data_IF_308451351808
#
_entry.id   IF_308451351808
#
_cell.length_a   1.000
_cell.length_b   1.000
_cell.length_c   1.000
_cell.angle_alpha   90.00
_cell.angle_beta   90.00
_cell.angle_gamma   90.00
#
_symmetry.space_group_name_H-M   'P 1'
#
loop_
_entity.id
_entity.type
_entity.pdbx_description
1 polymer ?
#
# COMPACT_ATOMS: atom_id res chain seq x y z
N UNK A 1 -31.26 -17.26 -12.99
CA UNK A 1 -29.73 -16.93 -12.46
C UNK A 1 -29.51 -15.74 -11.84
N UNK A 2 -29.78 -16.21 -10.48
CA UNK A 2 -29.54 -15.05 -9.30
C UNK A 2 -27.72 -14.93 -9.27
N UNK A 3 -27.31 -14.02 -9.56
CA UNK A 3 -26.28 -13.64 -9.16
C UNK A 3 -26.32 -13.46 -7.49
N UNK A 4 -25.44 -14.15 -6.65
CA UNK A 4 -25.25 -13.75 -5.21
C UNK A 4 -24.39 -12.76 -5.12
N UNK A 5 -24.88 -11.50 -5.26
CA UNK A 5 -23.70 -10.70 -4.30
C UNK A 5 -22.93 -10.82 -3.26
N UNK A 6 -21.45 -10.92 -3.30
CA UNK A 6 -20.49 -11.46 -2.28
C UNK A 6 -21.08 -10.22 -1.13
N UNK A 7 -21.76 -11.35 0.18
CA UNK A 7 -21.79 -10.38 1.38
C UNK A 7 -20.61 -9.64 1.94
N UNK A 8 -21.12 -8.61 1.90
CA UNK A 8 -19.90 -7.67 2.64
C UNK A 8 -19.47 -7.85 3.77
N UNK A 9 -18.70 -8.90 3.95
CA UNK A 9 -17.81 -9.76 5.10
C UNK A 9 -17.39 -8.31 6.04
N UNK A 10 -18.63 -7.82 6.94
CA UNK A 10 -17.87 -6.77 8.00
C UNK A 10 -16.26 -6.92 8.30
N UNK A 11 -15.46 -5.82 8.22
CA UNK A 11 -14.27 -5.83 8.36
C UNK A 11 -14.21 -6.60 9.53
N UNK A 12 -13.00 -7.18 10.31
CA UNK A 12 -13.06 -8.27 11.42
C UNK A 12 -12.33 -6.88 12.27
N UNK A 13 -12.88 -7.00 13.51
CA UNK A 13 -12.53 -6.53 14.88
C UNK A 13 -10.96 -6.00 14.92
N UNK A 14 -10.60 -5.16 14.70
CA UNK A 14 -8.73 -5.10 14.57
C UNK A 14 -8.59 -4.90 16.44
N UNK A 15 -7.28 -5.73 16.56
CA UNK A 15 -7.17 -5.07 17.93
C UNK A 15 -8.12 -5.39 19.40
N UNK A 16 -9.76 -5.34 19.04
CA UNK A 16 -10.57 -5.21 20.55
C UNK A 16 -11.28 -6.68 20.11
N UNK A 17 -11.26 -7.13 21.36
CA UNK A 17 -12.39 -8.17 21.59
C UNK A 17 -14.01 -8.08 21.75
N UNK A 18 -14.46 -8.67 22.47
CA UNK A 18 -16.02 -8.28 22.84
C UNK A 18 -15.87 -7.27 24.11
N UNK A 19 -16.88 -6.48 23.76
CA UNK A 19 -17.43 -5.47 25.52
C UNK A 19 -18.05 -6.47 26.44
N UNK A 20 -17.67 -6.19 27.75
CA UNK A 20 -18.19 -7.08 28.52
C UNK A 20 -18.27 -6.80 30.08
N UNK A 21 -19.04 -6.42 30.75
CA UNK A 21 -19.38 -6.46 31.98
C UNK A 21 -18.46 -7.09 32.71
N UNK A 22 -17.64 -6.44 33.60
CA UNK A 22 -17.16 -6.84 34.58
C UNK A 22 -17.91 -6.82 36.12
N UNK A 23 -17.99 -8.51 36.32
CA UNK A 23 -18.88 -9.09 37.07
C UNK A 23 -18.06 -9.38 38.22
N UNK A 24 -16.75 -9.69 38.43
CA UNK A 24 -15.81 -10.03 39.36
C UNK A 24 -14.29 -9.22 38.99
N UNK A 25 -13.85 -9.33 40.44
CA UNK A 25 -12.30 -9.40 40.15
C UNK A 25 -11.25 -10.07 39.45
N UNK A 26 -10.56 -9.35 38.48
CA UNK A 26 -9.37 -9.71 37.31
C UNK A 26 -8.62 -8.84 37.32
N UNK A 27 -7.79 -9.24 36.38
CA UNK A 27 -6.34 -9.14 36.67
C UNK A 27 -6.03 -8.90 34.68
N UNK A 28 -5.62 -7.51 34.45
CA UNK A 28 -5.23 -7.48 33.04
C UNK A 28 -4.41 -8.35 32.42
N UNK A 29 -4.00 -9.14 31.67
CA UNK A 29 -2.75 -9.98 30.91
C UNK A 29 -1.80 -8.89 30.25
N UNK A 30 -0.69 -9.45 30.81
CA UNK A 30 0.33 -9.58 29.49
C UNK A 30 -0.20 -9.14 28.20
N UNK A 31 0.37 -8.67 27.13
CA UNK A 31 -0.08 -8.13 25.57
C UNK A 31 -1.16 -7.34 25.65
N UNK A 32 -2.34 -7.39 26.58
CA UNK A 32 -3.45 -6.28 26.53
C UNK A 32 -3.20 -5.09 27.78
N UNK A 33 -4.15 -4.05 27.05
CA UNK A 33 -4.82 -3.43 27.54
C UNK A 33 -6.27 -3.28 27.36
N UNK A 34 -6.73 -3.02 29.14
CA UNK A 34 -8.42 -2.72 28.86
C UNK A 34 -8.89 -1.41 29.20
N UNK A 35 -9.94 -1.21 28.17
CA UNK A 35 -10.43 0.55 28.28
C UNK A 35 -11.43 -0.34 29.32
N UNK A 36 -12.15 0.46 30.06
CA UNK A 36 -12.67 0.91 31.46
C UNK A 36 -14.21 1.34 31.14
N UNK A 37 -14.98 1.55 30.90
CA UNK A 37 -16.18 2.32 31.15
C UNK A 37 -16.93 2.12 32.14
N UNK A 38 -17.28 3.18 32.75
CA UNK A 38 -18.11 3.27 33.95
C UNK A 38 -19.83 4.32 33.92
N UNK A 39 -19.65 4.89 32.35
CA UNK A 39 -21.08 5.43 31.93
C UNK A 39 -20.96 6.68 32.88
N UNK A 40 -20.18 7.33 33.72
CA UNK A 40 -19.75 8.44 34.09
C UNK A 40 -18.86 9.58 34.27
N UNK A 41 -17.75 9.00 33.82
CA UNK A 41 -16.38 8.97 33.65
C UNK A 41 -15.53 9.12 32.33
N UNK A 42 -15.00 9.71 31.61
CA UNK A 42 -14.29 9.38 30.36
C UNK A 42 -13.66 8.14 30.47
N UNK A 43 -13.48 7.21 29.49
CA UNK A 43 -12.83 5.70 29.36
C UNK A 43 -11.52 6.01 30.01
N UNK A 44 -11.17 4.90 30.76
CA UNK A 44 -10.24 4.85 31.56
C UNK A 44 -8.89 3.27 30.94
N UNK A 45 -8.22 3.51 30.49
CA UNK A 45 -7.04 2.13 30.15
C UNK A 45 -6.50 2.11 31.84
N UNK A 46 -6.29 0.52 31.21
CA UNK A 46 -5.47 -0.38 32.32
C UNK A 46 -4.63 -1.35 31.59
N UNK A 47 -3.25 -1.40 32.54
CA UNK A 47 -2.00 -1.37 31.89
C UNK A 47 -2.05 -3.10 32.60
N UNK A 48 -1.30 -3.60 31.90
CA UNK A 48 -0.71 -5.03 32.19
C UNK A 48 -0.08 -4.91 33.47
N UNK A 49 -1.16 -6.51 34.02
CA UNK A 49 -0.96 -6.33 35.72
C UNK A 49 -2.09 -5.36 36.71
N UNK A 50 -2.74 -4.44 36.25
CA UNK A 50 -3.25 -3.69 37.15
C UNK A 50 -4.89 -4.90 37.51
N UNK A 51 -5.43 -4.34 39.00
CA UNK A 51 -6.74 -5.01 38.92
C UNK A 51 -7.26 -4.24 38.81
N UNK A 52 -8.37 -4.85 38.15
CA UNK A 52 -10.11 -4.29 37.49
C UNK A 52 -10.63 -4.90 38.78
N UNK A 53 -11.66 -4.23 39.35
CA UNK A 53 -12.54 -4.33 40.34
C UNK A 53 -13.98 -3.81 40.10
N UNK A 54 -14.87 -5.04 40.00
CA UNK A 54 -16.34 -4.67 39.87
C UNK A 54 -16.94 -4.06 40.77
N UNK A 55 -18.11 -2.73 40.46
CA UNK A 55 -18.77 -1.68 41.23
C UNK A 55 -19.78 -3.09 42.13
N UNK A 56 -19.08 -2.66 43.17
CA UNK A 56 -20.38 -3.73 44.45
C UNK A 56 -21.46 -2.85 45.08
N UNK A 57 -21.57 -1.54 44.34
CA UNK A 57 -22.82 -0.79 45.09
C UNK A 57 -24.03 -0.74 43.74
N UNK A 58 -24.92 -1.01 44.08
CA UNK A 58 -26.04 -1.50 43.53
C UNK A 58 -26.74 0.13 42.63
N UNK A 59 -25.82 1.32 43.73
CA UNK A 59 -26.78 3.08 42.64
C UNK A 59 -25.18 3.40 41.63
N UNK A 60 -24.16 2.76 41.57
CA UNK A 60 -23.35 3.08 40.86
C UNK A 60 -23.64 2.07 39.10
N UNK A 61 -23.35 2.17 37.73
CA UNK A 61 -23.40 2.22 36.80
C UNK A 61 -22.29 0.91 36.98
N UNK A 62 -22.58 -0.30 36.17
CA UNK A 62 -22.21 -1.54 36.03
C UNK A 62 -20.79 -0.84 34.79
N UNK A 63 -19.53 -1.64 35.50
CA UNK A 63 -18.63 -1.80 34.58
C UNK A 63 -18.31 -2.43 33.74
N UNK A 64 -18.04 -1.84 32.69
CA UNK A 64 -17.49 -2.33 31.42
C UNK A 64 -16.26 -2.03 30.85
N UNK A 65 -15.89 -3.30 29.83
CA UNK A 65 -14.61 -3.40 29.85
C UNK A 65 -14.37 -3.98 28.18
N UNK A 66 -13.68 -3.07 27.96
CA UNK A 66 -13.56 -3.90 26.17
C UNK A 66 -11.68 -3.92 26.51
N UNK A 67 -11.04 -5.45 26.17
CA UNK A 67 -9.94 -6.32 26.47
C UNK A 67 -9.26 -5.46 24.76
N UNK A 68 -8.24 -5.01 24.22
CA UNK A 68 -7.47 -4.69 23.44
C UNK A 68 -5.78 -5.30 23.47
N UNK A 69 -5.87 -5.98 22.51
CA UNK A 69 -4.95 -6.55 22.42
C UNK A 69 -3.32 -5.81 22.14
N UNK A 70 -2.30 -5.49 22.77
CA UNK A 70 -1.10 -5.12 22.29
C UNK A 70 -0.40 -5.69 22.08
N UNK A 71 -0.46 -7.15 21.40
CA UNK A 71 0.46 -7.89 20.50
C UNK A 71 0.19 -7.99 19.45
N UNK A 72 0.96 -8.05 18.67
CA UNK A 72 1.03 -8.26 17.14
C UNK A 72 -0.02 -9.35 16.36
N UNK A 73 -1.11 -8.71 15.27
CA UNK A 73 -2.04 -8.87 14.90
C UNK A 73 -1.74 -8.93 13.50
N UNK A 74 -2.91 -10.43 13.14
CA UNK A 74 -2.83 -10.26 11.30
C UNK A 74 -3.81 -9.72 10.25
N UNK A 75 -4.01 -8.88 10.10
CA UNK A 75 -4.99 -8.73 9.60
C UNK A 75 -4.96 -8.50 8.16
N UNK A 76 -6.25 -9.00 7.58
CA UNK A 76 -6.02 -9.25 6.07
C UNK A 76 -6.59 -8.29 5.16
N UNK A 77 -6.30 -7.64 4.20
CA UNK A 77 -6.88 -6.22 3.49
C UNK A 77 -7.22 -6.81 1.98
N UNK A 78 -8.26 -6.66 1.33
CA UNK A 78 -8.51 -7.01 -0.11
C UNK A 78 -9.14 -5.43 -0.84
N UNK A 79 -8.06 -5.55 -1.72
CA UNK A 79 -8.46 -4.32 -2.64
C UNK A 79 -8.86 -4.69 -3.96
N UNK A 80 -9.76 -4.32 -4.68
CA UNK A 80 -10.52 -4.79 -5.83
C UNK A 80 -10.21 -3.24 -6.46
N UNK A 81 -10.06 -3.72 -8.04
CA UNK A 81 -9.86 -2.74 -9.23
C UNK A 81 -8.93 -2.11 -8.83
N UNK A 82 -7.97 -2.53 -8.43
CA UNK A 82 -6.64 -1.53 -8.55
C UNK A 82 -6.07 -1.09 -10.25
N UNK A 83 -5.53 0.03 -10.60
CA UNK A 83 -5.06 0.33 -11.83
C UNK A 83 -2.96 0.29 -12.07
N UNK A 84 -2.43 0.39 -12.69
CA UNK A 84 -1.12 0.53 -12.56
C UNK A 84 -1.34 1.65 -13.80
N UNK A 85 -0.34 3.05 -13.67
CA UNK A 85 0.12 3.61 -14.07
C UNK A 85 0.18 4.07 -15.96
N UNK A 86 0.08 2.25 -16.34
CA UNK A 86 0.21 1.88 -18.25
C UNK A 86 -0.94 1.24 -18.22
N UNK A 87 -2.27 1.43 -17.24
CA UNK A 87 -3.63 0.83 -17.51
C UNK A 87 -4.02 -0.92 -17.26
N UNK A 88 -2.52 -0.94 -17.11
CA UNK A 88 -2.80 -2.67 -16.20
C UNK A 88 -4.00 -2.84 -15.56
N UNK A 89 -4.51 -3.85 -15.39
CA UNK A 89 -5.11 -3.78 -14.22
C UNK A 89 -5.40 -5.18 -12.92
N UNK A 90 -5.41 -4.78 -12.16
CA UNK A 90 -5.74 -5.97 -10.62
C UNK A 90 -7.10 -5.91 -10.24
N UNK A 91 -7.47 -7.06 -10.72
CA UNK A 91 -9.04 -7.04 -10.30
C UNK A 91 -9.35 -7.21 -8.53
N UNK A 92 -8.45 -8.25 -8.15
CA UNK A 92 -8.14 -8.48 -6.99
C UNK A 92 -6.73 -8.73 -6.43
N UNK A 93 -6.24 -7.74 -5.11
CA UNK A 93 -5.24 -8.22 -4.16
C UNK A 93 -5.53 -8.26 -3.06
N UNK A 94 -4.99 -9.33 -2.65
CA UNK A 94 -5.44 -10.19 -1.16
C UNK A 94 -3.89 -9.69 -0.32
N UNK A 95 -3.97 -8.84 0.38
CA UNK A 95 -2.79 -8.88 1.61
C UNK A 95 -3.15 -8.88 2.49
N UNK A 96 -1.80 -9.74 3.23
CA UNK A 96 -1.43 -9.80 4.84
C UNK A 96 -0.73 -8.59 5.46
N UNK A 97 -1.20 -8.32 6.69
CA UNK A 97 -0.55 -7.03 7.22
C UNK A 97 -0.68 -7.36 8.98
N UNK A 98 0.83 -7.10 8.94
CA UNK A 98 1.08 -7.57 10.57
C UNK A 98 1.13 -5.91 11.10
N UNK A 99 0.04 -5.91 12.36
CA UNK A 99 0.03 -4.59 12.94
C UNK A 99 0.25 -4.94 14.32
N UNK A 100 0.43 -3.66 14.82
CA UNK A 100 0.81 -3.34 16.23
C UNK A 100 0.33 -2.15 16.64
N UNK A 101 -0.31 -2.26 17.85
CA UNK A 101 -1.06 -0.42 18.27
C UNK A 101 -0.11 -0.21 19.52
N UNK A 102 0.74 0.92 19.08
CA UNK A 102 1.16 1.89 19.50
C UNK A 102 1.35 2.16 21.21
N UNK A 103 2.55 2.56 21.62
CA UNK A 103 2.50 2.73 23.90
C UNK A 103 2.10 4.16 23.72
N UNK A 104 2.22 4.85 22.46
CA UNK A 104 2.71 6.69 22.91
C UNK A 104 1.89 6.90 24.12
N UNK A 105 2.33 7.95 24.79
CA UNK A 105 1.69 8.55 25.93
C UNK A 105 1.06 7.47 26.85
N UNK A 106 1.40 6.30 27.24
CA UNK A 106 0.83 5.08 27.78
C UNK A 106 -0.68 4.98 26.80
N UNK A 107 -0.91 4.99 25.72
CA UNK A 107 -2.41 4.26 25.08
C UNK A 107 -3.37 5.81 25.08
N UNK A 108 -3.24 7.10 25.24
CA UNK A 108 -3.63 8.45 24.83
C UNK A 108 -5.08 8.80 23.96
N UNK A 109 -4.24 7.93 22.72
CA UNK A 109 -4.79 7.98 21.87
C UNK A 109 -6.29 7.66 21.80
N UNK A 110 -5.82 5.95 21.80
CA UNK A 110 -6.81 4.67 22.03
C UNK A 110 -7.62 5.15 23.37
N UNK A 111 -7.58 5.83 24.37
CA UNK A 111 -8.57 6.35 25.15
C UNK A 111 -9.58 7.15 24.43
N UNK A 112 -8.97 8.59 23.94
CA UNK A 112 -9.66 9.35 23.21
C UNK A 112 -10.51 8.95 22.08
N UNK A 113 -9.77 7.56 21.18
CA UNK A 113 -10.86 6.91 19.94
C UNK A 113 -11.99 6.18 20.91
N UNK A 114 -11.35 5.70 22.02
CA UNK A 114 -12.94 4.57 22.94
C UNK A 114 -14.08 5.64 23.31
N UNK A 115 -13.15 6.52 24.29
CA UNK A 115 -14.69 8.04 24.43
C UNK A 115 -15.54 8.04 23.43
N UNK A 116 -15.03 8.17 21.78
CA UNK A 116 -15.73 8.62 20.89
C UNK A 116 -16.32 7.44 20.24
N UNK A 117 -15.76 6.27 20.44
CA UNK A 117 -16.35 5.07 19.44
C UNK A 117 -16.99 4.35 20.29
N UNK A 118 -16.48 4.13 21.82
CA UNK A 118 -17.07 2.82 22.19
C UNK A 118 -16.64 1.44 22.16
N UNK A 119 -17.96 0.59 21.64
CA UNK A 119 -17.99 -0.66 21.54
C UNK A 119 -17.22 -1.00 19.90
N UNK A 120 -17.34 0.30 18.95
CA UNK A 120 -17.13 0.66 17.89
C UNK A 120 -15.59 0.27 17.72
N UNK A 121 -15.25 1.14 18.41
CA UNK A 121 -13.35 1.02 18.62
C UNK A 121 -12.73 0.19 17.09
N UNK A 122 -12.79 -1.36 17.58
CA UNK A 122 -12.25 -2.39 17.04
C UNK A 122 -12.36 -2.21 15.20
N UNK A 123 -13.66 -1.73 14.68
CA UNK A 123 -13.98 -1.26 13.77
C UNK A 123 -13.56 -0.04 13.36
N UNK A 124 -13.92 0.65 13.92
CA UNK A 124 -12.95 2.00 13.10
C UNK A 124 -11.43 1.97 12.66
N UNK A 125 -10.92 1.57 13.77
CA UNK A 125 -9.49 0.78 13.82
C UNK A 125 -9.28 0.02 12.46
N UNK A 126 -10.30 -0.98 12.22
CA UNK A 126 -10.35 -1.66 11.37
C UNK A 126 -10.11 -0.99 9.78
N UNK A 127 -11.32 -0.15 9.74
CA UNK A 127 -11.32 0.78 8.36
C UNK A 127 -10.31 1.43 8.55
N UNK A 128 -9.84 2.41 9.51
CA UNK A 128 -9.05 3.46 9.00
C UNK A 128 -7.47 2.81 8.26
N UNK A 129 -7.19 1.19 9.09
CA UNK A 129 -6.17 0.55 8.37
C UNK A 129 -6.57 0.39 7.15
N UNK A 130 -7.55 0.17 6.49
CA UNK A 130 -7.72 -0.29 5.36
C UNK A 130 -8.05 0.59 4.57
N UNK A 131 -8.81 1.57 4.78
CA UNK A 131 -8.03 2.82 4.08
C UNK A 131 -6.90 3.86 3.67
N UNK A 132 -5.96 3.82 5.20
CA UNK A 132 -4.67 3.66 4.78
C UNK A 132 -4.17 3.44 3.76
N UNK A 133 -3.72 1.85 3.80
CA UNK A 133 -3.20 1.32 3.26
C UNK A 133 -3.67 0.81 1.58
N UNK A 134 -5.39 0.96 1.52
CA UNK A 134 -5.72 1.23 0.41
C UNK A 134 -5.23 2.33 -0.87
N UNK A 135 -5.35 3.21 -0.15
CA UNK A 135 -4.74 5.06 -0.47
C UNK A 135 -3.48 4.47 -1.15
N UNK A 136 -2.67 3.79 0.18
CA UNK A 136 -0.94 3.39 -0.31
C UNK A 136 -0.88 2.85 -1.36
N UNK A 137 -1.41 1.95 -1.33
CA UNK A 137 -1.37 0.49 -2.50
C UNK A 137 -2.02 1.44 -3.79
N UNK A 138 -2.95 2.07 -3.61
CA UNK A 138 -3.58 2.87 -5.34
C UNK A 138 -2.60 3.43 -5.80
N UNK A 139 -1.64 3.97 -5.03
CA UNK A 139 -0.77 5.41 -5.34
C UNK A 139 0.34 4.24 -5.81
N UNK A 140 0.98 3.85 -4.82
CA UNK A 140 1.73 2.79 -5.38
C UNK A 140 1.27 2.38 -6.54
N UNK A 141 0.87 1.62 -7.21
CA UNK A 141 0.19 0.86 -8.58
C UNK A 141 -0.24 2.49 -9.67
N UNK A 142 -0.50 3.55 -8.85
CA UNK A 142 -0.71 4.44 -10.36
C UNK A 142 0.44 5.13 -10.76
N UNK A 143 1.60 4.84 -9.43
CA UNK A 143 3.13 5.42 -10.49
C UNK A 143 4.00 4.13 -10.82
N UNK A 144 3.36 3.65 -10.69
CA UNK A 144 4.35 2.22 -11.46
C UNK A 144 3.68 1.72 -12.98
N UNK A 145 4.38 1.17 -13.67
CA UNK A 145 3.70 0.50 -14.58
C UNK A 145 4.17 -1.11 -14.97
N UNK A 146 3.05 -1.69 -14.93
CA UNK A 146 2.75 -3.26 -14.84
C UNK A 146 3.75 -4.36 -15.38
N UNK A 147 5.12 -3.74 -15.96
CA UNK A 147 6.62 -4.49 -17.12
C UNK A 147 7.24 -3.97 -15.95
N UNK A 148 7.13 -2.83 -14.95
CA UNK A 148 8.17 -2.77 -14.02
C UNK A 148 7.96 -3.61 -12.81
N UNK A 149 6.55 -3.39 -12.37
CA UNK A 149 6.13 -4.02 -10.75
C UNK A 149 6.37 -5.86 -11.23
N UNK A 150 6.01 -6.06 -12.22
CA UNK A 150 6.39 -7.54 -12.98
C UNK A 150 7.93 -7.97 -12.73
N UNK A 151 9.32 -6.58 -12.63
CA UNK A 151 10.56 -6.62 -12.96
C UNK A 151 10.63 -6.97 -11.69
N UNK A 152 10.30 -5.72 -10.41
CA UNK A 152 10.49 -5.87 -9.40
C UNK A 152 10.11 -6.68 -8.66
N UNK A 153 8.98 -7.42 -8.66
CA UNK A 153 8.00 -7.75 -7.73
C UNK A 153 7.01 -6.82 -7.02
N UNK A 154 5.76 -7.03 -7.14
CA UNK A 154 4.98 -6.45 -6.61
C UNK A 154 4.91 -5.91 -5.04
N UNK A 155 5.28 -7.50 -4.07
CA UNK A 155 6.19 -6.73 -2.89
C UNK A 155 7.06 -5.87 -2.72
N UNK A 156 8.24 -5.81 -3.48
CA UNK A 156 9.36 -4.96 -3.39
C UNK A 156 8.49 -3.66 -4.03
N UNK A 157 7.93 -3.58 -4.89
CA UNK A 157 7.44 -2.11 -5.20
C UNK A 157 6.60 -1.41 -3.72
N UNK A 158 5.69 -2.32 -2.61
CA UNK A 158 5.21 -1.31 -1.65
C UNK A 158 5.75 -1.38 -1.01
N UNK A 159 7.05 -2.45 -0.63
CA UNK A 159 7.75 -1.98 0.65
C UNK A 159 9.03 -0.79 0.72
N UNK A 160 9.01 -0.81 -0.66
CA UNK A 160 10.64 0.55 -0.78
C UNK A 160 10.36 1.56 -0.28
N UNK A 161 8.60 2.01 -1.03
CA UNK A 161 8.40 3.63 -0.75
C UNK A 161 7.11 4.09 -0.48
N UNK A 162 6.47 3.10 -0.62
CA UNK A 162 4.87 3.75 -0.34
C UNK A 162 4.09 3.17 0.50
N UNK A 163 4.32 2.07 1.18
CA UNK A 163 3.57 1.25 2.90
C UNK A 163 3.66 2.65 4.07
N UNK A 164 2.69 3.23 4.76
CA UNK A 164 3.22 3.93 5.43
C UNK A 164 3.73 3.05 6.81
N UNK A 165 4.76 3.48 7.58
CA UNK A 165 5.19 3.14 8.67
C UNK A 165 4.03 2.42 9.53
N UNK A 166 3.33 3.69 10.05
CA UNK A 166 2.09 3.96 10.87
C UNK A 166 0.74 4.03 9.59
N UNK A 167 -0.56 3.54 10.59
CA UNK A 167 -1.64 4.18 10.33
C UNK A 167 -2.61 4.64 11.75
N UNK A 168 -3.63 5.01 11.22
CA UNK A 168 -5.04 5.52 12.36
C UNK A 168 -4.30 6.60 13.12
N UNK A 169 -3.89 7.63 12.60
CA UNK A 169 -2.86 8.59 13.74
C UNK A 169 -1.98 8.53 14.28
N UNK A 170 -0.90 8.02 13.89
CA UNK A 170 0.48 7.22 13.81
C UNK A 170 0.10 6.12 15.25
N UNK A 171 -1.10 5.77 15.75
CA UNK A 171 -1.33 4.82 17.09
C UNK A 171 -1.21 3.36 16.51
N UNK A 172 -1.05 3.01 14.98
CA UNK A 172 -0.93 1.45 14.52
C UNK A 172 0.60 1.46 13.72
N UNK A 173 1.05 0.45 14.22
CA UNK A 173 2.68 0.50 13.76
C UNK A 173 2.25 -0.81 12.60
N UNK A 174 2.83 -0.46 11.22
CA UNK A 174 3.18 -1.87 10.35
C UNK A 174 4.00 -2.77 10.44
N UNK A 175 4.21 -3.41 10.91
CA UNK A 175 5.36 -4.24 11.37
C UNK A 175 6.20 -5.27 9.82
N UNK A 176 4.89 -5.18 8.58
CA UNK A 176 4.76 -6.37 7.32
C UNK A 176 3.90 -6.47 6.75
N UNK A 177 4.39 -6.86 5.54
CA UNK A 177 3.61 -7.25 4.48
C UNK A 177 3.77 -8.16 3.90
N UNK A 178 2.61 -9.08 3.64
CA UNK A 178 2.90 -10.24 2.47
C UNK A 178 1.47 -9.87 1.36
N UNK A 179 1.93 -10.80 0.58
CA UNK A 179 1.22 -10.67 -0.57
C UNK A 179 -0.02 -12.29 -0.46
N UNK A 180 -0.90 -12.55 -0.10
CA UNK A 180 -1.58 -13.47 -0.09
C UNK A 180 -1.91 -14.46 -2.06
N UNK A 181 -2.61 -13.29 -2.29
CA UNK A 181 -3.07 -13.78 -3.70
C UNK A 181 -3.17 -12.10 -4.33
N UNK A 182 -2.89 -12.43 -5.66
CA UNK A 182 -3.16 -11.26 -6.81
C UNK A 182 -4.09 -11.85 -7.83
N UNK A 183 -5.02 -11.14 -8.63
CA UNK A 183 -5.49 -11.60 -9.71
C UNK A 183 -5.52 -10.70 -10.78
N UNK A 184 -4.54 -10.35 -11.72
CA UNK A 184 -4.62 -10.02 -13.04
C UNK A 184 -6.01 -9.65 -14.13
N UNK A 185 -6.07 -8.62 -14.66
CA UNK A 185 -7.11 -8.70 -15.65
C UNK A 185 -6.01 -9.90 -16.78
N UNK A 186 -6.78 -10.56 -17.35
CA UNK A 186 -6.27 -11.38 -18.53
C UNK A 186 -5.49 -10.31 -19.39
N UNK A 187 -3.93 -10.63 -19.38
CA UNK A 187 -2.81 -10.02 -20.55
C UNK A 187 -4.04 -9.20 -21.28
N UNK A 188 -3.24 -7.85 -20.78
CA UNK A 188 -3.60 -6.67 -22.02
C UNK A 188 -2.12 -7.75 -22.79
N UNK A 189 -2.45 -8.16 -24.19
CA UNK A 189 -1.51 -8.42 -25.29
C UNK A 189 -0.64 -7.04 -25.59
N UNK A 190 0.61 -7.03 -25.56
CA UNK A 190 1.40 -6.03 -25.89
C UNK A 190 0.89 -5.59 -27.00
N UNK A 191 0.35 -4.37 -27.34
CA UNK A 191 0.07 -3.75 -28.43
C UNK A 191 1.14 -4.31 -29.54
N UNK A 192 1.12 -5.00 -30.44
CA UNK A 192 1.99 -5.42 -31.64
C UNK A 192 2.32 -3.97 -32.04
N UNK A 193 3.57 -3.76 -31.52
CA UNK A 193 3.83 -2.66 -32.57
C UNK A 193 3.88 -3.12 -33.78
N UNK A 194 3.26 -2.38 -34.85
CA UNK A 194 3.01 -2.77 -36.15
C UNK A 194 4.30 -2.73 -36.68
N UNK A 195 5.18 -3.80 -37.01
CA UNK A 195 5.96 -2.84 -37.65
C UNK A 195 6.07 -2.63 -39.05
N UNK A 196 6.73 -1.30 -39.35
CA UNK A 196 6.07 -0.92 -40.61
C UNK A 196 6.76 -1.60 -41.72
N UNK A 197 5.19 -2.06 -42.45
CA UNK A 197 4.77 -2.80 -43.58
C UNK A 197 6.53 -2.64 -44.51
N UNK A 198 7.01 -4.25 -44.01
CA UNK A 198 8.72 -4.03 -45.25
C UNK A 198 8.03 -3.68 -46.51
N UNK A 199 9.00 -2.49 -46.52
CA UNK A 199 8.83 -1.76 -48.22
C UNK A 199 9.39 -2.94 -49.07
N UNK A 200 8.07 -3.64 -49.47
CA UNK A 200 8.56 -3.94 -51.10
C UNK A 200 9.61 -3.41 -52.21
N UNK A 201 10.48 -4.04 -51.53
CA UNK A 201 11.60 -3.83 -52.76
C UNK A 201 10.59 -3.84 -54.09
N UNK A 202 10.44 -2.64 -54.82
CA UNK A 202 10.40 -2.69 -55.96
C UNK A 202 11.51 -2.71 -56.99
N UNK A 203 12.02 -3.93 -56.97
CA UNK A 203 13.34 -4.10 -58.45
C UNK A 203 12.37 -3.88 -59.58
N UNK A 204 13.20 -2.65 -59.85
CA UNK A 204 12.75 -2.07 -61.34
C UNK A 204 13.29 -3.24 -62.21
N UNK A 205 12.44 -3.82 -62.98
CA UNK A 205 12.75 -4.61 -64.34
C UNK A 205 13.68 -3.86 -65.53
N UNK A 206 14.11 -2.22 -65.94
CA UNK A 206 14.65 -2.01 -66.87
C UNK A 206 16.44 -1.46 -66.37
N UNK A 207 16.72 -1.76 -65.08
CA UNK A 207 17.88 -1.74 -64.92
C UNK A 207 19.28 -2.95 -65.61
N UNK A 208 19.24 -1.99 -66.55
CA UNK A 208 20.61 -3.30 -67.26
C UNK A 208 22.16 -2.77 -66.53
N UNK A 209 22.27 -4.33 -65.64
CA UNK A 209 23.67 -3.85 -65.42
C UNK A 209 24.87 -3.91 -65.97
N UNK A 210 24.76 -4.19 -67.21
CA UNK A 210 25.91 -4.09 -67.95
C UNK A 210 26.11 -2.41 -68.64
N UNK A 211 26.13 -1.66 -68.07
CA UNK A 211 27.33 -0.44 -68.64
C UNK A 211 28.58 -0.19 -67.73
N UNK A 212 29.70 -0.52 -67.71
CA UNK A 212 30.66 -0.75 -67.55
C UNK A 212 31.34 0.92 -68.09
N UNK A 213 31.87 1.98 -67.95
CA UNK A 213 32.10 2.70 -68.83
C UNK A 213 33.28 3.61 -68.18
N UNK A 214 34.36 3.03 -68.00
CA UNK A 214 35.81 3.90 -67.16
C UNK A 214 35.68 5.40 -68.44
N UNK A 215 36.05 5.99 -66.82
CA UNK A 215 36.86 7.44 -67.07
C UNK A 215 37.48 7.92 -65.70
N UNK A 216 38.53 7.76 -65.81
CA UNK A 216 39.78 8.77 -65.08
C UNK A 216 39.79 9.66 -66.02
N UNK A 217 39.85 11.04 -64.64
CA UNK A 217 40.53 12.51 -64.83
C UNK A 217 40.09 13.03 -64.08
N UNK A 218 41.17 13.34 -63.08
CA UNK A 218 42.33 14.24 -63.15
C UNK A 218 41.99 15.59 -62.82
N UNK A 219 42.61 15.98 -61.24
CA UNK A 219 41.81 17.09 -60.60
C UNK A 219 42.74 17.65 -59.32
N UNK A 220 44.02 17.88 -59.57
CA UNK A 220 45.11 17.70 -58.73
C UNK A 220 44.70 19.07 -57.55
N UNK A 221 45.34 19.21 -56.48
CA UNK A 221 46.05 20.41 -55.87
C UNK A 221 45.39 21.21 -54.81
N UNK A 222 45.44 21.94 -53.79
CA UNK A 222 46.47 22.16 -52.48
C UNK A 222 46.50 23.04 -52.19
N UNK A 223 46.83 22.97 -50.50
CA UNK A 223 46.93 23.88 -49.59
C UNK A 223 45.64 25.39 -49.13
N UNK A 224 46.17 26.60 -48.33
CA UNK A 224 47.21 26.45 -47.11
C UNK A 224 46.59 27.72 -46.58
N UNK A 225 46.11 27.41 -44.85
CA UNK A 225 46.79 28.88 -44.64
C UNK A 225 46.13 28.72 -43.04
N UNK A 226 46.91 28.96 -41.91
CA UNK A 226 47.17 29.77 -41.24
C UNK A 226 46.17 30.60 -41.10
N UNK A 227 46.16 31.29 -39.61
CA UNK A 227 46.92 31.52 -38.21
C UNK A 227 46.01 32.40 -37.23
N UNK A 228 46.11 31.84 -36.09
CA UNK A 228 46.34 33.13 -35.11
C UNK A 228 45.10 33.48 -34.52
N UNK A 229 45.08 33.19 -33.02
CA UNK A 229 45.12 33.99 -31.60
C UNK A 229 43.87 34.91 -30.95
N UNK A 230 43.74 35.13 -30.22
CA UNK A 230 44.67 35.49 -28.93
C UNK A 230 43.52 35.11 -27.84
N UNK A 231 44.00 34.96 -26.47
CA UNK A 231 43.97 35.05 -25.35
C UNK A 231 42.70 35.78 -24.64
N UNK A 232 42.41 35.59 -23.59
CA UNK A 232 42.15 36.61 -22.64
C UNK A 232 41.46 35.60 -20.84
N UNK A 233 42.27 35.70 -20.17
CA UNK A 233 42.33 35.73 -18.23
C UNK A 233 41.91 36.76 -17.78
N UNK A 234 41.05 36.75 -16.86
CA UNK A 234 41.25 37.60 -15.43
C UNK A 234 39.56 37.89 -15.46
N UNK A 235 39.54 37.66 -14.01
CA UNK A 235 39.65 37.03 -12.89
C UNK A 235 38.61 37.31 -12.08
#
# INVERSE_FOLDING_TARGET
MTEAVPEATDPPHLFTGERRLLDRLARVRPGTVVILFDGRRPARIKLPGELLVPSWWPLLPALEVLPVTTDTIEAAITLDDVVTADGGMIHRMELQVLLRLLDDEEYHGLQQLAEHYGSELGLFLARGVQAELEVAVRTAMRMNDYAEIRRQSLLKVLREAWLPYNVVDDMVDVQGVTIRRVEWSAEQEPVKEVAPPAERLWVDPYVDETYVEDSDLGGTLASSSEDDQRSGVGG
#
